data_IF_632027701238
#
_entry.id   IF_632027701238
#
_cell.length_a   1.000
_cell.length_b   1.000
_cell.length_c   1.000
_cell.angle_alpha   90.00
_cell.angle_beta   90.00
_cell.angle_gamma   90.00
#
_symmetry.space_group_name_H-M   'P 1'
#
loop_
_entity.id
_entity.type
_entity.pdbx_description
1 polymer ?
#
# COMPACT_ATOMS: atom_id res chain seq x y z
N UNK A 1 -14.48 -5.13 -8.02
CA UNK A 1 -14.29 -6.40 -8.57
C UNK A 1 -15.72 -6.97 -8.34
N UNK A 2 -16.03 -7.13 -7.16
CA UNK A 2 -17.56 -8.14 -6.90
C UNK A 2 -18.62 -7.49 -7.71
N UNK A 3 -18.95 -6.37 -7.87
CA UNK A 3 -20.35 -5.64 -8.42
C UNK A 3 -19.87 -5.81 -10.26
N UNK A 4 -19.27 -6.88 -10.98
CA UNK A 4 -18.83 -6.79 -12.21
C UNK A 4 -19.47 -8.36 -12.63
N UNK A 5 -20.58 -8.18 -13.20
CA UNK A 5 -20.86 -9.13 -14.13
C UNK A 5 -20.25 -10.43 -14.35
N UNK A 6 -19.42 -9.94 -15.72
CA UNK A 6 -17.94 -10.77 -15.97
C UNK A 6 -17.25 -11.26 -14.71
N UNK A 7 -17.18 -10.83 -13.50
CA UNK A 7 -16.33 -11.44 -12.45
C UNK A 7 -16.83 -12.42 -12.57
N UNK A 8 -18.54 -12.61 -12.04
CA UNK A 8 -19.32 -13.81 -11.55
C UNK A 8 -19.09 -14.94 -13.12
N UNK A 9 -19.34 -14.16 -14.11
CA UNK A 9 -19.43 -15.33 -15.00
C UNK A 9 -17.92 -16.16 -15.63
N UNK A 10 -17.08 -15.30 -15.44
CA UNK A 10 -15.40 -16.46 -15.43
C UNK A 10 -15.41 -16.63 -14.07
N UNK A 11 -16.12 -16.42 -12.81
CA UNK A 11 -15.99 -17.72 -11.47
C UNK A 11 -14.84 -16.61 -10.91
N UNK A 12 -14.47 -15.56 -10.79
CA UNK A 12 -13.78 -14.65 -10.33
C UNK A 12 -14.55 -14.20 -8.62
N UNK A 13 -15.85 -13.87 -8.93
CA UNK A 13 -16.68 -13.82 -7.42
C UNK A 13 -17.46 -14.70 -7.52
N UNK A 14 -17.96 -14.64 -6.21
CA UNK A 14 -19.29 -15.62 -6.30
C UNK A 14 -20.71 -14.96 -5.88
N UNK A 15 -20.74 -13.96 -6.09
CA UNK A 15 -21.36 -12.75 -5.98
C UNK A 15 -22.09 -12.58 -7.53
N UNK A 16 -23.32 -12.86 -7.62
CA UNK A 16 -24.59 -12.57 -8.66
C UNK A 16 -24.86 -10.81 -8.70
N UNK A 17 -24.20 -10.31 -9.68
CA UNK A 17 -24.26 -8.87 -9.05
C UNK A 17 -25.52 -8.45 -10.02
N UNK A 18 -25.77 -9.29 -10.90
CA UNK A 18 -27.39 -8.91 -11.59
C UNK A 18 -28.30 -9.61 -10.25
N UNK A 19 -28.33 -10.92 -10.21
CA UNK A 19 -29.57 -11.10 -9.51
C UNK A 19 -29.50 -10.23 -7.93
N UNK A 20 -28.56 -9.63 -7.54
CA UNK A 20 -28.53 -8.52 -6.25
C UNK A 20 -28.85 -7.77 -6.59
N UNK A 21 -29.18 -7.35 -7.93
CA UNK A 21 -29.27 -5.59 -8.59
C UNK A 21 -28.15 -4.79 -7.99
N UNK A 22 -26.51 -5.01 -7.98
CA UNK A 22 -26.05 -4.19 -7.38
C UNK A 22 -25.33 -2.93 -8.66
N UNK A 23 -25.17 -1.49 -8.10
CA UNK A 23 -25.32 -0.78 -8.83
C UNK A 23 -23.47 -0.82 -9.96
N UNK A 24 -23.60 -1.25 -11.54
CA UNK A 24 -22.28 -1.02 -11.83
C UNK A 24 -21.56 0.17 -12.51
N UNK A 25 -22.73 0.98 -12.36
CA UNK A 25 -22.50 2.70 -13.19
C UNK A 25 -20.95 3.08 -12.59
N UNK A 26 -20.62 3.06 -11.07
CA UNK A 26 -19.81 3.45 -10.49
C UNK A 26 -18.12 3.03 -11.21
N UNK A 27 -17.94 2.09 -11.79
CA UNK A 27 -16.60 1.20 -12.06
C UNK A 27 -16.70 1.23 -13.67
N UNK A 28 -17.81 1.51 -14.56
CA UNK A 28 -17.93 1.34 -15.58
C UNK A 28 -18.11 2.70 -16.69
N UNK A 29 -17.20 3.66 -16.40
CA UNK A 29 -17.52 4.77 -17.82
C UNK A 29 -17.04 4.75 -18.98
N UNK A 30 -17.50 5.16 -20.04
CA UNK A 30 -17.05 4.75 -21.36
C UNK A 30 -16.02 6.02 -21.61
N UNK A 31 -15.44 6.61 -20.70
CA UNK A 31 -14.38 8.00 -20.80
C UNK A 31 -13.74 7.59 -19.74
N UNK A 32 -13.29 5.84 -19.33
CA UNK A 32 -12.33 5.83 -18.27
C UNK A 32 -11.34 5.49 -19.27
N UNK A 33 -10.04 6.40 -19.55
CA UNK A 33 -8.99 5.91 -19.62
C UNK A 33 -7.88 5.31 -19.51
N UNK A 34 -7.68 4.03 -19.42
CA UNK A 34 -6.24 3.10 -18.52
C UNK A 34 -7.77 1.95 -18.24
N UNK A 35 -6.86 0.72 -17.66
CA UNK A 35 -7.33 -0.22 -17.16
C UNK A 35 -7.56 -0.58 -15.79
N UNK A 36 -8.57 -0.87 -15.58
CA UNK A 36 -9.44 -1.21 -14.29
C UNK A 36 -8.37 -1.55 -13.06
N UNK A 37 -8.36 -0.81 -12.26
CA UNK A 37 -7.71 -1.50 -10.44
C UNK A 37 -8.25 -2.80 -10.18
N UNK A 38 -7.77 -3.64 -10.50
CA UNK A 38 -8.33 -4.91 -9.62
C UNK A 38 -8.07 -5.28 -8.29
N UNK A 39 -9.25 -4.89 -7.66
CA UNK A 39 -8.78 -5.20 -6.22
C UNK A 39 -9.24 -6.36 -5.97
N UNK A 40 -8.60 -7.60 -4.75
CA UNK A 40 -8.74 -8.95 -4.15
C UNK A 40 -8.79 -9.15 -2.66
N UNK A 41 -9.59 -9.11 -1.92
CA UNK A 41 -9.98 -9.25 -0.72
C UNK A 41 -9.06 -10.77 0.05
N UNK A 42 -8.38 -10.52 0.66
CA UNK A 42 -7.72 -12.05 0.61
C UNK A 42 -7.80 -11.68 2.36
N UNK A 43 -8.04 -13.18 3.01
CA UNK A 43 -7.70 -12.99 4.63
C UNK A 43 -5.91 -12.59 4.84
N UNK A 44 -6.08 -11.14 6.07
CA UNK A 44 -5.02 -10.56 6.24
C UNK A 44 -3.75 -11.30 6.67
N UNK A 45 -3.87 -12.74 7.06
CA UNK A 45 -3.09 -13.95 7.72
C UNK A 45 -2.15 -14.44 6.48
N UNK A 46 -2.96 -14.68 5.73
CA UNK A 46 -2.82 -15.43 4.31
C UNK A 46 -2.24 -14.45 3.14
N UNK A 47 -2.82 -13.08 3.17
CA UNK A 47 -1.75 -12.59 2.23
C UNK A 47 -0.48 -12.76 1.28
N UNK A 48 0.35 -13.01 2.57
CA UNK A 48 1.99 -13.23 1.70
C UNK A 48 1.75 -14.50 1.01
N UNK A 49 1.10 -15.90 1.32
CA UNK A 49 1.00 -16.87 0.89
C UNK A 49 0.35 -16.91 -0.74
N UNK A 50 -0.47 -15.73 -1.05
CA UNK A 50 -0.84 -15.16 -2.30
C UNK A 50 0.51 -14.83 -3.14
N UNK A 51 0.94 -13.90 -2.62
CA UNK A 51 2.49 -12.93 -3.24
C UNK A 51 3.41 -13.75 -3.58
N UNK A 52 3.38 -14.80 -2.72
CA UNK A 52 4.55 -15.86 -2.85
C UNK A 52 3.58 -17.08 -4.03
N UNK A 53 3.05 -16.92 -3.99
CA UNK A 53 2.39 -18.05 -5.19
C UNK A 53 2.04 -17.37 -6.56
N UNK A 54 1.77 -16.13 -6.17
CA UNK A 54 2.01 -15.02 -7.72
C UNK A 54 3.83 -15.42 -8.39
N UNK A 55 4.41 -14.81 -7.27
CA UNK A 55 5.75 -15.31 -7.99
C UNK A 55 6.54 -16.52 -8.12
N UNK A 56 6.34 -17.63 -7.56
CA UNK A 56 6.12 -18.82 -7.66
C UNK A 56 5.45 -19.47 -8.99
N UNK A 57 4.80 -18.71 -9.31
CA UNK A 57 3.87 -19.20 -10.73
C UNK A 57 4.36 -17.89 -12.12
N UNK A 58 4.51 -17.27 -11.52
CA UNK A 58 4.88 -15.99 -12.97
C UNK A 58 6.47 -15.47 -13.13
N UNK A 59 6.97 -15.91 -11.92
CA UNK A 59 8.35 -15.82 -11.92
C UNK A 59 8.35 -14.24 -11.67
N UNK A 60 9.82 -13.47 -11.19
CA UNK A 60 10.22 -12.33 -10.40
C UNK A 60 10.61 -11.07 -12.24
N UNK A 61 10.42 -12.45 -13.02
CA UNK A 61 10.83 -11.46 -14.30
C UNK A 61 9.50 -10.65 -14.99
N UNK A 62 8.20 -11.60 -14.93
CA UNK A 62 7.06 -10.93 -14.57
C UNK A 62 5.50 -10.61 -13.83
N UNK A 63 6.35 -10.67 -12.40
CA UNK A 63 5.52 -10.40 -11.77
C UNK A 63 6.66 -9.27 -10.30
N UNK A 64 5.82 -7.99 -10.17
CA UNK A 64 6.59 -7.18 -9.36
C UNK A 64 5.73 -6.22 -8.17
N UNK A 65 5.88 -5.89 -6.79
CA UNK A 65 4.98 -5.03 -6.39
C UNK A 65 5.51 -3.50 -6.92
N UNK A 66 4.20 -3.00 -6.26
CA UNK A 66 4.29 -1.51 -7.29
C UNK A 66 5.00 -0.98 -5.98
N UNK A 67 6.12 0.36 -6.48
CA UNK A 67 6.31 1.25 -5.44
C UNK A 67 5.62 1.99 -4.28
N UNK A 68 5.74 2.76 -3.53
CA UNK A 68 4.57 3.81 -3.34
C UNK A 68 5.75 5.10 -2.62
N UNK A 69 5.38 6.14 -3.25
CA UNK A 69 6.19 7.38 -3.10
C UNK A 69 6.14 8.08 -1.57
N UNK A 70 6.75 7.56 -0.58
CA UNK A 70 6.92 7.93 0.87
C UNK A 70 7.52 9.52 0.66
N UNK A 71 6.51 10.61 0.83
CA UNK A 71 6.83 11.98 1.55
C UNK A 71 7.22 12.21 3.12
N UNK A 72 8.11 13.61 3.02
CA UNK A 72 8.60 13.68 4.54
C UNK A 72 6.78 14.31 5.13
N UNK A 73 7.28 13.45 6.30
CA UNK A 73 5.93 14.34 7.58
C UNK A 73 7.37 14.78 8.74
N UNK A 74 6.40 15.36 9.71
CA UNK A 74 7.60 16.06 10.33
C UNK A 74 8.22 15.66 11.16
N UNK A 75 8.12 14.30 11.82
CA UNK A 75 9.20 13.12 12.16
C UNK A 75 10.38 12.94 11.49
N UNK A 76 9.89 12.30 10.30
CA UNK A 76 11.22 12.30 9.19
C UNK A 76 11.72 13.56 8.89
N UNK A 77 11.03 14.60 8.35
CA UNK A 77 11.68 15.82 8.24
C UNK A 77 13.31 16.19 9.48
N UNK A 78 11.96 16.76 10.67
CA UNK A 78 13.20 17.29 11.97
C UNK A 78 14.61 16.00 12.20
N UNK A 79 14.16 14.96 11.70
CA UNK A 79 15.37 13.39 11.96
C UNK A 79 16.45 13.80 10.95
N UNK A 80 15.64 14.12 9.86
CA UNK A 80 16.67 13.93 8.47
C UNK A 80 17.65 15.27 8.51
N UNK A 81 16.79 16.64 8.95
CA UNK A 81 17.53 18.08 8.98
C UNK A 81 18.53 18.19 10.04
N UNK A 82 18.29 17.39 11.67
CA UNK A 82 19.18 17.69 12.44
C UNK A 82 20.33 16.44 11.61
N UNK A 83 20.07 15.41 11.10
CA UNK A 83 21.39 13.99 10.71
C UNK A 83 22.13 15.37 9.48
N UNK A 84 21.47 16.24 8.62
CA UNK A 84 22.18 17.09 8.01
C UNK A 84 23.09 17.88 8.65
N UNK A 85 22.90 18.80 9.69
CA UNK A 85 23.12 19.69 10.06
C UNK A 85 24.45 19.38 11.39
N UNK A 86 24.73 17.63 11.67
CA UNK A 86 25.75 17.11 12.07
C UNK A 86 25.63 17.17 13.65
N UNK A 87 23.87 16.77 13.63
CA UNK A 87 23.39 16.65 15.07
C UNK A 87 23.63 15.38 15.58
N UNK A 88 23.98 14.34 16.81
CA UNK A 88 23.87 13.32 17.24
C UNK A 88 22.90 12.01 17.23
N UNK A 89 22.93 11.03 16.97
CA UNK A 89 21.76 10.17 16.21
C UNK A 89 20.48 10.37 17.35
N UNK A 90 20.93 10.31 19.39
CA UNK A 90 19.96 10.24 20.14
C UNK A 90 19.20 11.73 20.02
N UNK A 91 19.66 12.99 20.11
CA UNK A 91 19.28 13.95 19.79
C UNK A 91 18.18 14.48 18.63
N UNK A 92 18.27 13.48 17.34
CA UNK A 92 17.70 13.90 16.31
C UNK A 92 16.39 12.78 16.85
N UNK A 93 16.72 11.78 17.51
CA UNK A 93 15.26 10.58 17.41
C UNK A 93 14.46 11.24 18.81
N UNK A 94 15.59 12.18 19.94
CA UNK A 94 14.82 12.85 20.55
C UNK A 94 13.94 14.14 20.55
N UNK A 95 14.41 15.12 19.77
CA UNK A 95 13.45 15.83 18.49
C UNK A 95 12.30 15.11 17.67
N UNK A 96 12.24 14.41 17.11
CA UNK A 96 11.62 13.81 15.85
C UNK A 96 10.35 12.75 16.97
N UNK A 97 10.74 12.44 18.11
CA UNK A 97 9.74 11.81 18.92
C UNK A 97 8.62 12.98 19.58
N UNK A 98 8.86 14.26 19.44
CA UNK A 98 8.43 15.33 20.25
C UNK A 98 7.40 15.96 18.75
N UNK A 99 7.42 15.62 17.44
CA UNK A 99 7.00 16.05 16.61
C UNK A 99 5.47 15.40 16.55
N UNK A 100 4.06 16.06 16.32
CA UNK A 100 3.31 15.21 16.29
C UNK A 100 3.17 14.53 14.44
N UNK A 101 2.24 13.62 14.74
CA UNK A 101 2.39 12.61 13.31
C UNK A 101 1.98 13.36 11.77
N UNK A 102 1.40 14.11 12.24
CA UNK A 102 0.44 14.82 11.19
C UNK A 102 -0.02 16.13 10.74
N UNK A 103 0.78 17.05 11.76
CA UNK A 103 0.95 18.37 11.39
C UNK A 103 1.62 18.93 11.14
N UNK A 104 2.22 20.39 11.59
CA UNK A 104 3.37 21.45 10.93
C UNK A 104 4.62 20.97 11.90
N UNK A 105 5.73 21.05 11.22
CA UNK A 105 7.11 21.18 11.73
C UNK A 105 7.07 21.81 13.29
N UNK A 106 6.26 23.41 12.76
CA UNK A 106 6.02 24.36 13.76
C UNK A 106 4.58 24.64 14.58
N UNK A 107 3.98 23.74 15.72
CA UNK A 107 2.63 23.89 16.30
C UNK A 107 2.19 24.99 16.42
N UNK A 108 1.13 25.01 16.02
CA UNK A 108 0.67 26.65 16.17
C UNK A 108 0.07 26.82 17.59
N UNK A 109 0.48 27.51 18.61
CA UNK A 109 -0.12 28.03 19.66
C UNK A 109 0.26 27.00 20.73
N UNK A 110 1.59 25.91 20.47
CA UNK A 110 2.10 25.61 21.99
C UNK A 110 3.50 26.09 22.28
N UNK A 111 3.49 27.21 22.85
CA UNK A 111 4.58 27.46 23.42
C UNK A 111 5.14 26.70 24.62
N UNK A 112 6.61 25.99 24.21
CA UNK A 112 6.78 25.44 25.54
C UNK A 112 7.35 23.90 25.32
N UNK A 113 7.17 23.61 23.65
CA UNK A 113 7.61 22.26 23.45
C UNK A 113 8.55 22.22 22.20
N UNK A 114 8.97 22.61 21.54
CA UNK A 114 9.78 22.91 20.53
C UNK A 114 11.10 24.14 20.72
N UNK A 115 10.88 24.51 21.79
CA UNK A 115 12.25 25.39 22.52
C UNK A 115 13.83 24.62 22.86
N UNK A 116 13.65 23.00 22.37
CA UNK A 116 14.76 22.35 22.00
C UNK A 116 15.00 22.13 21.33
N UNK A 117 14.35 22.49 20.04
CA UNK A 117 15.10 22.03 18.58
C UNK A 117 15.56 23.36 18.33
N UNK A 118 16.71 23.30 17.66
CA UNK A 118 17.32 24.47 16.46
C UNK A 118 16.46 25.23 15.64
N UNK A 119 16.39 26.56 15.44
CA UNK A 119 15.69 27.18 14.47
C UNK A 119 15.94 26.74 13.01
N UNK A 120 17.63 26.88 12.32
CA UNK A 120 18.29 26.13 11.51
C UNK A 120 17.11 24.38 11.02
N UNK A 121 17.06 23.64 12.08
CA UNK A 121 16.39 22.72 12.10
C UNK A 121 15.15 22.57 11.35
N UNK A 122 14.29 23.44 12.00
CA UNK A 122 12.94 23.40 11.76
C UNK A 122 12.92 23.84 10.25
N UNK A 123 13.70 25.24 9.88
CA UNK A 123 13.42 25.91 8.52
C UNK A 123 13.55 24.63 7.49
N UNK A 124 14.81 23.82 7.62
CA UNK A 124 14.83 22.99 6.82
C UNK A 124 14.02 21.78 6.58
N UNK A 125 13.48 21.54 8.06
CA UNK A 125 12.29 20.32 8.15
C UNK A 125 11.31 21.22 7.96
N UNK A 126 10.62 22.17 7.88
CA UNK A 126 9.31 22.58 6.77
C UNK A 126 9.58 22.62 5.67
N UNK A 127 11.04 23.02 4.89
CA UNK A 127 11.05 23.03 3.34
C UNK A 127 11.11 21.41 3.23
N UNK A 128 11.24 20.52 3.65
CA UNK A 128 11.08 19.21 3.39
C UNK A 128 9.72 18.66 3.43
N UNK A 129 8.92 19.13 4.36
CA UNK A 129 7.76 19.01 4.68
C UNK A 129 6.77 18.34 3.09
N UNK A 130 6.37 17.65 3.10
CA UNK A 130 5.59 17.19 1.88
C UNK A 130 6.32 16.58 0.42
N UNK A 131 7.51 16.72 0.22
CA UNK A 131 8.48 16.05 -0.98
C UNK A 131 8.70 15.26 -0.80
N UNK A 132 9.14 14.20 -1.83
CA UNK A 132 9.34 12.91 -1.68
C UNK A 132 10.47 12.36 -1.17
N UNK A 133 10.97 11.31 -0.33
CA UNK A 133 12.01 10.96 0.77
C UNK A 133 12.41 10.49 0.01
N UNK A 134 11.88 8.79 -0.39
CA UNK A 134 12.18 7.53 -1.02
C UNK A 134 11.05 6.70 -1.34
N UNK A 135 11.27 5.57 -2.17
CA UNK A 135 10.45 5.21 -3.09
C UNK A 135 9.75 3.76 -1.61
N UNK A 136 9.11 3.28 -1.21
CA UNK A 136 8.87 2.30 -0.29
C UNK A 136 7.96 1.24 -1.46
N UNK A 137 7.46 -0.02 -0.85
CA UNK A 137 6.64 -1.14 -1.01
C UNK A 137 5.10 -0.92 -0.82
N UNK A 138 4.41 -0.35 -2.31
CA UNK A 138 3.19 -0.86 -1.87
C UNK A 138 2.71 -1.60 -1.13
N UNK A 139 1.93 -1.76 0.02
CA UNK A 139 1.22 -2.99 0.99
C UNK A 139 0.57 -3.74 0.09
N UNK A 140 -0.06 -3.73 -0.85
CA UNK A 140 -0.92 -4.60 -1.51
C UNK A 140 -0.96 -4.84 -2.72
N UNK A 141 0.09 -3.69 -4.03
CA UNK A 141 -0.04 -3.66 -4.91
C UNK A 141 1.02 -4.12 -5.89
N UNK A 142 0.09 -5.28 -7.00
CA UNK A 142 1.25 -6.29 -8.09
C UNK A 142 1.10 -5.84 -8.94
N UNK A 143 2.15 -5.49 -10.41
CA UNK A 143 1.80 -5.91 -11.27
C UNK A 143 2.01 -7.39 -12.10
N UNK A 144 1.67 -7.89 -13.22
CA UNK A 144 1.70 -9.30 -13.69
C UNK A 144 2.00 -8.56 -15.13
N UNK A 145 2.84 -8.85 -16.11
CA UNK A 145 3.59 -8.50 -17.22
C UNK A 145 3.83 -9.58 -18.35
N UNK A 146 3.06 -9.63 -19.32
CA UNK A 146 3.35 -10.77 -20.38
C UNK A 146 4.65 -10.48 -21.09
N UNK A 147 5.80 -9.71 -20.85
CA UNK A 147 6.88 -9.55 -21.08
C UNK A 147 7.91 -9.22 -19.69
N UNK A 148 9.09 -9.42 -19.94
CA UNK A 148 9.74 -9.25 -18.62
C UNK A 148 9.72 -7.71 -18.08
N UNK A 149 9.19 -7.71 -17.07
CA UNK A 149 8.86 -6.49 -16.52
C UNK A 149 10.40 -5.30 -16.72
N UNK A 150 11.54 -5.67 -16.46
CA UNK A 150 12.67 -4.81 -16.60
C UNK A 150 13.09 -4.59 -17.91
N UNK A 151 11.50 -4.92 -18.44
CA UNK A 151 11.64 -3.95 -20.38
C UNK A 151 10.61 -2.95 -20.16
N UNK A 152 10.27 -2.78 -19.52
CA UNK A 152 8.99 -2.21 -18.88
C UNK A 152 9.60 -0.72 -17.59
N UNK A 153 10.10 -0.81 -16.66
CA UNK A 153 10.36 -0.40 -15.46
C UNK A 153 11.63 -0.84 -15.11
N UNK A 154 12.45 -0.38 -14.56
CA UNK A 154 13.30 -0.58 -13.53
C UNK A 154 12.68 -1.18 -12.22
N UNK A 155 13.69 -2.32 -11.71
CA UNK A 155 13.23 -3.08 -10.96
C UNK A 155 14.14 -3.35 -9.75
N UNK A 156 14.15 -3.17 -8.34
CA UNK A 156 15.21 -3.93 -7.37
C UNK A 156 14.51 -4.57 -6.85
N UNK A 157 15.80 -5.24 -5.76
CA UNK A 157 15.08 -6.06 -4.58
C UNK A 157 14.39 -5.53 -3.90
N UNK A 158 13.60 -5.87 -2.98
CA UNK A 158 13.18 -6.21 -1.52
C UNK A 158 13.81 -6.42 -0.84
N UNK A 159 13.56 -5.43 0.47
CA UNK A 159 14.46 -6.17 2.11
C UNK A 159 13.13 -7.39 2.42
N UNK A 160 12.45 -7.77 2.17
CA UNK A 160 11.72 -8.94 2.07
C UNK A 160 12.72 -10.03 0.87
N UNK A 161 12.42 -11.41 1.61
CA UNK A 161 12.73 -12.09 0.70
C UNK A 161 12.12 -12.79 -0.32
N UNK A 162 12.26 -12.71 -1.98
CA UNK A 162 11.52 -13.63 -2.94
C UNK A 162 10.58 -12.36 -3.35
N UNK A 163 10.60 -11.14 -3.11
CA UNK A 163 10.52 -10.12 -3.55
C UNK A 163 10.96 -8.52 -4.60
N UNK A 164 10.35 -8.27 -5.65
CA UNK A 164 11.05 -7.25 -6.05
C UNK A 164 10.08 -6.22 -6.59
N UNK A 165 10.23 -5.49 -6.87
CA UNK A 165 9.84 -3.79 -6.67
C UNK A 165 10.16 -2.95 -7.53
N UNK A 166 8.90 -2.47 -8.72
CA UNK A 166 9.29 -1.46 -9.41
C UNK A 166 9.62 -0.04 -8.60
N UNK A 167 10.28 0.86 -9.81
CA UNK A 167 10.91 1.76 -9.30
C UNK A 167 9.76 2.95 -9.36
N UNK A 168 8.59 2.45 -9.97
CA UNK A 168 7.27 3.10 -10.35
C UNK A 168 5.85 2.87 -8.96
N UNK A 169 5.84 4.18 -9.08
CA UNK A 169 4.21 4.09 -8.05
C UNK A 169 2.89 3.85 -8.98
N UNK A 170 1.82 3.88 -8.52
CA UNK A 170 0.87 3.73 -9.47
C UNK A 170 0.41 4.40 -10.38
N UNK A 171 0.31 5.47 -10.37
CA UNK A 171 0.16 6.40 -11.64
C UNK A 171 1.37 6.84 -12.45
N UNK A 172 2.60 6.15 -12.48
CA UNK A 172 3.12 5.54 -13.34
C UNK A 172 2.95 4.14 -13.88
N UNK A 173 2.27 3.36 -13.47
CA UNK A 173 1.99 2.19 -13.73
C UNK A 173 1.16 2.30 -14.74
N UNK A 174 -0.39 2.76 -14.76
CA UNK A 174 -1.10 3.31 -14.79
C UNK A 174 -1.20 4.36 -16.18
N UNK A 175 -0.60 4.79 -16.33
CA UNK A 175 0.40 5.67 -17.50
C UNK A 175 1.15 5.01 -18.59
N UNK A 176 1.97 4.16 -18.18
CA UNK A 176 2.05 2.40 -18.99
C UNK A 176 1.75 1.71 -19.50
N UNK A 177 0.29 1.58 -18.95
CA UNK A 177 -0.84 0.98 -19.13
C UNK A 177 -0.08 -0.81 -18.81
N UNK A 178 0.33 -0.63 -17.31
CA UNK A 178 0.12 -1.60 -16.72
C UNK A 178 -1.12 -2.00 -15.91
N UNK A 179 -1.30 -3.16 -15.68
CA UNK A 179 -2.46 -3.91 -14.90
C UNK A 179 -2.03 -3.94 -13.78
N UNK A 180 -2.72 -3.21 -12.57
CA UNK A 180 -2.27 -3.20 -11.22
C UNK A 180 -3.44 -4.35 -10.28
N UNK A 181 -2.58 -5.03 -9.69
CA UNK A 181 -3.80 -5.88 -8.42
C UNK A 181 -3.37 -5.35 -7.38
N UNK A 182 -4.51 -5.42 -7.09
CA UNK A 182 -4.46 -4.96 -5.24
C UNK A 182 -4.66 -6.08 -4.07
N UNK A 183 -3.76 -6.58 -3.85
CA UNK A 183 -3.69 -7.72 -2.88
C UNK A 183 -4.17 -7.47 -1.63
N UNK A 184 -5.42 -7.13 -1.24
CA UNK A 184 -6.19 -6.76 0.30
C UNK A 184 -5.86 -7.63 1.34
N UNK A 185 -5.70 -7.68 2.40
CA UNK A 185 -5.23 -7.83 3.20
C UNK A 185 -6.08 -7.80 4.55
N UNK A 186 -7.65 -8.10 4.53
CA UNK A 186 -8.59 -7.92 5.28
C UNK A 186 -8.75 -8.48 6.75
N UNK A 187 -8.55 -8.09 7.66
CA UNK A 187 -8.45 -8.39 8.89
C UNK A 187 -10.31 -8.90 9.02
N UNK A 188 -11.47 -8.51 8.58
CA UNK A 188 -12.63 -8.37 8.53
C UNK A 188 -12.76 -10.22 8.22
N UNK A 189 -12.27 -10.70 7.08
CA UNK A 189 -12.16 -11.95 6.80
C UNK A 189 -11.17 -13.08 7.93
N UNK A 190 -10.43 -12.49 8.44
CA UNK A 190 -9.61 -13.30 9.73
C UNK A 190 -10.34 -13.70 10.66
N UNK A 191 -11.34 -12.57 10.95
CA UNK A 191 -12.49 -12.76 12.38
C UNK A 191 -13.25 -13.56 11.93
N UNK A 192 -14.22 -13.39 10.50
CA UNK A 192 -15.00 -14.23 9.83
C UNK A 192 -14.41 -15.86 10.32
N UNK A 193 -13.47 -16.00 9.56
CA UNK A 193 -12.55 -17.53 9.83
C UNK A 193 -13.03 -18.06 11.19
N UNK A 194 -12.03 -16.93 12.16
CA UNK A 194 -11.88 -17.44 13.50
C UNK A 194 -13.54 -17.91 13.94
N UNK A 195 -14.46 -16.76 13.66
CA UNK A 195 -15.80 -17.41 13.98
C UNK A 195 -16.80 -18.11 13.78
N UNK A 196 -16.57 -18.96 12.87
CA UNK A 196 -16.80 -20.10 11.86
C UNK A 196 -16.07 -21.15 12.24
N UNK A 197 -14.76 -20.73 12.38
CA UNK A 197 -13.93 -22.26 12.99
C UNK A 197 -14.12 -22.58 14.60
N UNK A 198 -14.67 -21.18 15.51
CA UNK A 198 -15.41 -21.56 16.68
C UNK A 198 -16.81 -22.34 16.88
N UNK A 199 -17.73 -22.21 15.78
CA UNK A 199 -18.96 -22.23 15.56
C UNK A 199 -19.04 -23.71 15.29
N UNK A 200 -18.10 -24.15 14.33
CA UNK A 200 -17.99 -25.33 14.02
C UNK A 200 -17.54 -26.34 14.98
N UNK A 201 -16.29 -25.99 16.15
CA UNK A 201 -16.19 -26.48 17.49
C UNK A 201 -17.12 -27.13 18.08
N UNK A 202 -18.11 -25.94 18.24
CA UNK A 202 -19.36 -26.00 19.26
C UNK A 202 -20.37 -27.01 18.76
N UNK A 203 -20.42 -27.40 17.51
CA UNK A 203 -21.13 -28.23 16.86
C UNK A 203 -22.46 -27.70 16.07
N UNK A 204 -22.16 -26.30 15.92
CA UNK A 204 -23.13 -25.22 15.01
C UNK A 204 -23.00 -25.35 13.54
N UNK A 205 -23.95 -25.36 12.94
CA UNK A 205 -24.10 -25.16 11.18
C UNK A 205 -23.24 -24.06 10.73
N UNK A 206 -22.42 -23.93 9.96
CA UNK A 206 -21.64 -22.71 9.35
C UNK A 206 -21.96 -22.65 8.00
N UNK A 207 -22.72 -21.41 7.75
CA UNK A 207 -22.67 -21.26 6.48
C UNK A 207 -21.96 -21.24 5.57
N UNK A 208 -22.61 -21.95 4.06
CA UNK A 208 -21.69 -22.19 2.75
C UNK A 208 -20.93 -21.11 2.88
N UNK A 209 -19.32 -21.02 2.74
CA UNK A 209 -18.72 -19.49 1.96
C UNK A 209 -18.98 -19.61 0.52
#
# INVERSE_FOLDING_TARGET
AVNHAEGYAQGITAVDAVRHQMLFERFLSPGRAGYPDIDLDIEACRREEVIQHVYSRYGRERAAQVANVISYRPRSAVRDAARALGHPAGVQDAWAKQMERWTSVRPVGLTGQTDEVPEPVLDIAEKLLRLPRHLGVHPGGMVLCGRTVTEVCPVRWAAMDNRSVLQWDKDDCAEAGLVKFDLLGLGALTALRLAFTTLAQRGQTVPDA
#
